data_IF_978342952437
#
_entry.id   IF_978342952437
#
_cell.length_a   1.000
_cell.length_b   1.000
_cell.length_c   1.000
_cell.angle_alpha   90.00
_cell.angle_beta   90.00
_cell.angle_gamma   90.00
#
_symmetry.space_group_name_H-M   'P 1'
#
loop_
_entity.id
_entity.type
_entity.pdbx_description
1 polymer ?
#
# COMPACT_ATOMS: atom_id res chain seq x y z
N UNK A 1 30.05 25.84 -12.47
CA UNK A 1 29.20 25.36 -11.17
C UNK A 1 27.32 25.50 -12.02
N UNK A 2 27.16 24.45 -13.02
CA UNK A 2 25.40 24.31 -12.83
C UNK A 2 24.71 24.57 -12.11
N UNK A 3 23.94 25.29 -11.76
CA UNK A 3 22.71 25.67 -10.48
C UNK A 3 22.13 24.60 -10.60
N UNK A 4 21.59 23.74 -9.49
CA UNK A 4 20.60 22.38 -10.01
C UNK A 4 19.32 23.07 -9.97
N UNK A 5 18.85 22.83 -10.78
CA UNK A 5 17.35 22.98 -11.08
C UNK A 5 16.58 22.62 -10.09
N UNK A 6 15.80 24.28 -9.45
CA UNK A 6 14.93 24.24 -8.71
C UNK A 6 13.49 23.08 -8.62
N UNK A 7 13.38 22.56 -9.93
CA UNK A 7 12.51 21.79 -10.12
C UNK A 7 12.54 20.40 -9.89
N UNK A 8 13.60 20.10 -9.89
CA UNK A 8 14.74 18.53 -9.10
C UNK A 8 14.27 18.77 -7.32
N UNK A 9 14.37 19.77 -6.84
CA UNK A 9 14.40 19.85 -5.35
C UNK A 9 12.77 19.46 -4.95
N UNK A 10 12.38 20.47 -5.64
CA UNK A 10 10.17 20.24 -5.27
C UNK A 10 9.93 19.07 -5.48
N UNK A 11 10.45 17.88 -6.64
CA UNK A 11 9.79 16.91 -6.79
C UNK A 11 10.06 15.60 -5.15
N UNK A 12 10.89 15.88 -4.98
CA UNK A 12 11.21 15.14 -3.21
C UNK A 12 10.28 15.06 -1.96
N UNK A 13 9.77 16.22 -1.92
CA UNK A 13 9.00 16.76 -1.25
C UNK A 13 7.35 16.33 -0.92
N UNK A 14 6.95 16.27 -2.15
CA UNK A 14 5.73 15.73 -2.42
C UNK A 14 5.63 14.09 -1.97
N UNK A 15 4.20 13.98 -0.82
CA UNK A 15 4.14 12.56 -0.66
C UNK A 15 3.76 12.22 -2.08
N UNK A 16 3.90 10.43 -1.71
CA UNK A 16 3.66 10.02 -2.89
C UNK A 16 2.58 9.41 -3.09
N UNK A 17 1.74 9.37 -4.53
CA UNK A 17 0.61 8.91 -4.58
C UNK A 17 -0.05 8.03 -3.28
N UNK A 18 -0.88 8.76 -2.66
CA UNK A 18 -2.04 7.51 -2.02
C UNK A 18 -3.45 7.96 -1.73
N UNK A 19 -3.96 7.45 -0.85
CA UNK A 19 -5.42 7.42 -0.18
C UNK A 19 -5.78 7.23 0.74
N UNK A 20 -4.75 7.24 2.32
CA UNK A 20 -5.29 6.44 3.31
C UNK A 20 -6.48 6.71 3.89
N UNK A 21 -7.25 7.08 3.38
CA UNK A 21 -8.96 7.48 3.59
C UNK A 21 -9.30 6.16 2.81
N UNK A 22 -8.99 5.62 2.27
CA UNK A 22 -9.47 4.87 1.08
C UNK A 22 -9.13 3.37 1.46
N UNK A 23 -7.68 3.38 2.14
CA UNK A 23 -6.99 2.74 2.88
C UNK A 23 -8.13 2.12 3.73
N UNK A 24 -7.89 3.16 4.81
CA UNK A 24 -8.77 2.86 6.45
C UNK A 24 -10.72 2.65 6.07
N UNK A 25 -10.97 2.93 4.78
CA UNK A 25 -12.06 2.48 4.67
C UNK A 25 -12.32 0.93 4.48
N UNK A 26 -11.46 0.51 3.29
CA UNK A 26 -11.26 -0.72 3.28
C UNK A 26 -11.03 -1.33 4.34
N UNK A 27 -9.78 -1.34 5.11
CA UNK A 27 -10.25 -1.94 6.42
C UNK A 27 -11.07 -2.01 7.32
N UNK A 28 -11.84 -1.12 7.92
CA UNK A 28 -13.25 -0.76 8.78
C UNK A 28 -14.14 -1.52 8.18
N UNK A 29 -14.62 -1.39 6.98
CA UNK A 29 -15.56 -2.23 5.99
C UNK A 29 -14.96 -3.47 6.35
N UNK A 30 -13.70 -3.88 6.36
CA UNK A 30 -13.46 -5.55 6.76
C UNK A 30 -14.11 -5.83 7.76
N UNK A 31 -14.09 -5.10 8.77
CA UNK A 31 -14.01 -5.80 10.27
C UNK A 31 -15.14 -5.48 10.42
N UNK A 32 -16.18 -4.99 9.81
CA UNK A 32 -17.54 -4.24 9.89
C UNK A 32 -18.31 -5.57 9.38
N UNK A 33 -17.48 -6.05 8.11
CA UNK A 33 -18.44 -7.00 7.36
C UNK A 33 -17.34 -7.87 6.53
N UNK A 34 -17.21 -8.70 7.74
CA UNK A 34 -15.69 -9.91 7.31
C UNK A 34 -16.48 -10.67 5.89
N UNK A 35 -17.20 -10.36 5.74
CA UNK A 35 -17.67 -11.39 4.01
C UNK A 35 -17.27 -10.01 2.90
N UNK A 36 -16.42 -9.30 3.65
CA UNK A 36 -16.25 -8.08 2.35
C UNK A 36 -14.69 -8.62 1.92
N UNK A 37 -13.69 -9.44 3.04
CA UNK A 37 -12.50 -9.78 2.73
C UNK A 37 -12.23 -10.48 1.21
N UNK A 38 -13.13 -11.21 1.05
CA UNK A 38 -12.98 -12.22 -0.42
C UNK A 38 -12.57 -10.54 -1.87
N UNK A 39 -13.73 -10.11 -1.60
CA UNK A 39 -14.13 -8.74 -3.00
C UNK A 39 -12.30 -7.97 -2.83
N UNK A 40 -11.82 -7.93 -1.49
CA UNK A 40 -10.58 -6.79 -1.45
C UNK A 40 -9.69 -7.99 -1.67
N UNK A 41 -9.51 -9.08 -1.46
CA UNK A 41 -8.30 -10.06 -1.49
C UNK A 41 -8.03 -10.20 -3.33
N UNK A 42 -9.33 -10.21 -3.67
CA UNK A 42 -9.42 -10.60 -5.40
C UNK A 42 -8.86 -9.02 -6.21
N UNK A 43 -9.03 -8.28 -5.31
CA UNK A 43 -8.58 -6.19 -6.17
C UNK A 43 -7.65 -6.10 -5.57
N UNK A 44 -6.75 -6.30 -4.91
CA UNK A 44 -5.95 -5.85 -3.79
C UNK A 44 -4.59 -6.51 -3.72
N UNK A 45 -3.71 -6.20 -3.33
CA UNK A 45 -2.58 -6.78 -2.78
C UNK A 45 -1.86 -6.25 -1.75
N UNK A 46 -1.33 -6.78 -0.47
CA UNK A 46 -0.80 -5.59 0.54
C UNK A 46 0.05 -4.45 0.31
N UNK A 47 0.83 -4.85 -0.58
CA UNK A 47 1.64 -3.55 -1.59
C UNK A 47 0.89 -2.67 -2.22
N UNK A 48 -0.37 -2.64 -2.48
CA UNK A 48 -0.86 -1.75 -3.21
C UNK A 48 -1.38 -0.90 -1.85
N UNK A 49 -1.12 -0.93 -0.57
CA UNK A 49 -1.66 -0.09 0.39
C UNK A 49 0.08 0.45 0.49
N UNK A 50 -0.42 2.16 0.65
CA UNK A 50 0.67 2.82 1.04
C UNK A 50 1.19 3.56 2.39
N UNK A 51 0.33 3.20 2.94
CA UNK A 51 0.19 3.33 4.71
C UNK A 51 1.03 1.83 5.55
N UNK A 52 2.22 1.88 5.92
CA UNK A 52 2.69 0.12 6.83
C UNK A 52 2.04 0.15 7.36
N UNK A 53 1.26 0.27 8.41
CA UNK A 53 0.31 -0.01 9.40
C UNK A 53 -0.88 -0.69 9.21
N UNK A 54 -1.52 0.01 7.75
CA UNK A 54 -2.59 -0.70 7.21
C UNK A 54 -2.10 -2.29 6.21
N UNK A 55 -1.23 -1.96 5.89
CA UNK A 55 -0.19 -2.83 5.23
C UNK A 55 -0.56 -4.23 5.65
N UNK A 56 0.04 -4.33 6.89
CA UNK A 56 0.11 -5.15 8.21
C UNK A 56 -0.88 -5.47 8.33
N UNK A 57 -2.04 -4.36 8.85
CA UNK A 57 -3.67 -4.98 9.20
C UNK A 57 -4.10 -6.00 8.34
N UNK A 58 -4.09 -5.63 6.92
CA UNK A 58 -4.32 -5.95 5.60
C UNK A 58 -4.10 -7.85 5.74
N UNK A 59 -2.69 -7.94 5.88
CA UNK A 59 -1.74 -9.39 6.35
C UNK A 59 -2.52 -9.73 7.32
N UNK A 60 -2.49 -9.95 8.46
CA UNK A 60 -3.27 -10.04 9.40
C UNK A 60 -4.48 -10.48 9.13
N UNK A 61 -5.52 -9.34 8.07
CA UNK A 61 -6.41 -9.92 7.78
C UNK A 61 -6.70 -10.86 6.97
N UNK A 62 -6.14 -11.30 5.90
CA UNK A 62 -5.87 -12.58 4.65
C UNK A 62 -5.40 -13.50 5.86
N UNK A 63 -4.18 -13.56 6.66
CA UNK A 63 -4.10 -14.77 7.86
C UNK A 63 -5.18 -15.17 8.33
N UNK A 64 -5.75 -14.20 8.96
CA UNK A 64 -7.08 -14.63 9.46
C UNK A 64 -7.98 -15.53 8.67
N UNK A 65 -8.17 -15.06 7.64
CA UNK A 65 -9.34 -15.44 6.60
C UNK A 65 -9.37 -16.88 5.80
N UNK A 66 -7.99 -16.75 5.78
CA UNK A 66 -7.28 -18.53 5.04
C UNK A 66 -7.40 -19.46 6.07
N UNK A 67 -7.55 -19.34 7.21
CA UNK A 67 -7.74 -20.13 8.44
C UNK A 67 -9.59 -20.48 9.21
N UNK A 68 -9.96 -19.35 8.24
CA UNK A 68 -11.64 -19.93 8.84
C UNK A 68 -11.44 -18.74 10.01
N UNK A 69 -10.66 -17.90 10.42
CA UNK A 69 -11.04 -17.31 11.89
C UNK A 69 -12.02 -16.14 11.25
N UNK A 70 -12.89 -15.29 12.58
CA UNK A 70 -13.15 -13.90 12.96
C UNK A 70 -12.14 -12.80 12.02
N UNK A 71 -12.68 -11.68 12.02
CA UNK A 71 -11.88 -10.87 11.37
C UNK A 71 -12.18 -9.71 12.27
N UNK A 72 -11.91 -9.37 13.84
CA UNK A 72 -12.70 -8.58 14.60
C UNK A 72 -11.04 -7.89 15.08
N UNK A 73 -10.86 -6.74 16.09
CA UNK A 73 -9.98 -5.89 16.37
C UNK A 73 -9.51 -6.70 17.39
N UNK A 74 -9.55 -7.88 18.16
CA UNK A 74 -9.16 -8.21 19.19
C UNK A 74 -7.91 -9.35 18.81
N UNK A 75 -8.21 -10.12 17.74
CA UNK A 75 -8.24 -11.21 16.89
C UNK A 75 -6.67 -10.95 15.88
N UNK A 76 -7.26 -9.49 15.20
CA UNK A 76 -6.03 -8.34 14.24
C UNK A 76 -4.83 -8.77 15.02
N UNK A 77 -5.21 -7.71 16.43
CA UNK A 77 -4.20 -7.63 17.57
C UNK A 77 -3.60 -8.61 17.64
N UNK A 78 -4.06 -10.10 18.13
CA UNK A 78 -3.37 -11.03 18.29
C UNK A 78 -2.42 -11.37 17.53
N UNK A 79 -2.81 -11.39 16.07
CA UNK A 79 -2.38 -11.51 15.09
C UNK A 79 -1.03 -11.05 14.86
N UNK A 80 -1.21 -9.53 14.98
CA UNK A 80 -0.33 -8.32 14.75
C UNK A 80 1.19 -8.96 15.93
N UNK A 81 0.52 -9.35 16.98
CA UNK A 81 1.72 -9.56 17.99
C UNK A 81 2.75 -11.13 18.11
N UNK A 82 1.76 -11.73 17.41
CA UNK A 82 2.92 -13.10 16.72
C UNK A 82 3.96 -12.94 16.01
N UNK A 83 3.94 -11.88 15.33
CA UNK A 83 4.50 -11.06 14.38
C UNK A 83 5.30 -9.52 14.67
N UNK A 84 5.45 -9.76 16.20
CA UNK A 84 6.13 -8.71 16.55
C UNK A 84 5.59 -7.68 16.04
N UNK A 85 4.67 -7.16 15.27
CA UNK A 85 4.40 -6.15 14.48
C UNK A 85 3.47 -5.11 15.20
N UNK A 86 2.85 -5.26 16.21
CA UNK A 86 2.04 -4.77 16.99
C UNK A 86 2.33 -3.00 17.44
N UNK A 87 3.41 -3.17 17.83
CA UNK A 87 3.84 -1.49 18.10
C UNK A 87 4.18 -0.79 17.05
N UNK A 88 4.30 -1.12 16.04
CA UNK A 88 4.36 -1.01 14.17
C UNK A 88 3.03 -0.12 14.10
N UNK A 89 2.31 -0.44 14.55
CA UNK A 89 0.89 -0.24 13.57
C UNK A 89 0.19 0.84 14.86
N UNK A 90 0.97 1.26 16.12
CA UNK A 90 0.08 2.01 16.88
C UNK A 90 -0.87 1.81 17.72
N UNK A 91 -1.00 0.14 17.87
CA UNK A 91 -1.64 -0.75 18.97
C UNK A 91 -2.60 -1.18 18.84
N UNK A 92 -3.81 -1.48 19.91
CA UNK A 92 -4.87 -2.15 19.58
C UNK A 92 -5.97 -0.74 19.48
N UNK A 93 -5.77 0.24 19.99
CA UNK A 93 -6.33 1.37 19.84
C UNK A 93 -6.73 2.22 18.12
N UNK A 94 -5.54 1.79 17.45
CA UNK A 94 -5.58 1.98 16.26
C UNK A 94 -6.45 1.31 15.33
N UNK A 95 -6.37 0.20 15.16
CA UNK A 95 -7.17 -0.83 14.88
C UNK A 95 -8.75 -1.33 15.21
N UNK A 96 -9.37 -0.38 16.71
CA UNK A 96 -10.47 0.18 17.13
C UNK A 96 -10.84 1.17 16.28
N UNK A 97 -10.14 2.50 15.92
CA UNK A 97 -10.10 3.49 15.42
C UNK A 97 -10.61 3.21 13.89
N UNK A 98 -10.40 2.09 12.86
CA UNK A 98 -10.73 1.48 11.82
C UNK A 98 -12.07 2.25 10.97
N UNK A 99 -13.30 1.74 12.54
CA UNK A 99 -14.18 1.48 12.39
C UNK A 99 -15.13 3.35 12.54
N UNK A 100 -14.22 4.22 13.24
CA UNK A 100 -14.62 5.21 13.83
C UNK A 100 -15.48 5.54 12.27
N UNK A 101 -16.41 6.71 12.82
CA UNK A 101 -17.00 7.26 11.02
C UNK A 101 -17.25 6.81 9.99
N UNK A 102 -16.74 5.92 9.80
CA UNK A 102 -17.33 4.60 8.09
C UNK A 102 -18.88 4.49 8.13
N UNK A 103 -19.74 4.91 7.50
CA UNK A 103 -20.84 4.53 6.95
C UNK A 103 -20.99 2.82 6.99
N UNK A 104 -22.00 2.34 7.26
CA UNK A 104 -23.20 1.27 7.51
C UNK A 104 -22.52 0.78 6.32
N UNK A 105 -22.29 0.38 5.26
CA UNK A 105 -22.17 -0.09 3.72
C UNK A 105 -21.08 0.61 2.97
N UNK A 106 -19.60 -0.42 2.97
CA UNK A 106 -18.38 0.35 2.24
C UNK A 106 -18.67 -0.43 0.85
N UNK A 107 -18.24 0.76 0.02
CA UNK A 107 -18.41 0.36 -1.48
C UNK A 107 -16.41 -0.28 -1.53
N UNK A 108 -16.13 -1.59 -1.11
CA UNK A 108 -15.07 -1.84 -1.29
C UNK A 108 -14.12 -1.68 -2.82
N UNK A 109 -15.06 -2.16 -3.89
CA UNK A 109 -14.73 -2.10 -5.31
C UNK A 109 -14.40 -0.73 -5.66
N UNK A 110 -15.25 -0.13 -5.02
CA UNK A 110 -14.70 1.72 -5.37
C UNK A 110 -13.59 2.10 -5.25
N UNK A 111 -13.56 1.68 -3.70
CA UNK A 111 -11.81 2.11 -2.75
C UNK A 111 -10.86 1.26 -3.43
N UNK A 112 -10.83 0.15 -3.56
CA UNK A 112 -9.41 -0.92 -3.71
C UNK A 112 -9.45 -0.26 -5.34
N UNK A 113 -9.89 0.22 -6.15
CA UNK A 113 -9.93 1.01 -7.39
C UNK A 113 -9.12 2.22 -7.10
N UNK A 114 -9.50 3.28 -6.08
CA UNK A 114 -8.76 4.22 -5.85
C UNK A 114 -7.20 3.56 -5.15
N UNK A 115 -6.96 2.97 -4.55
CA UNK A 115 -5.68 2.27 -3.37
C UNK A 115 -5.29 1.98 -4.64
N UNK A 116 -5.30 0.59 -5.75
CA UNK A 116 -5.11 0.07 -6.91
C UNK A 116 -4.45 1.25 -7.86
N UNK A 117 -5.08 2.02 -8.13
CA UNK A 117 -4.80 3.64 -9.00
C UNK A 117 -3.59 4.69 -8.01
N UNK A 118 -3.54 4.55 -6.88
CA UNK A 118 -2.19 4.92 -6.56
C UNK A 118 -1.17 4.04 -6.46
N UNK A 119 -1.29 2.87 -6.23
CA UNK A 119 -0.15 2.24 -6.60
C UNK A 119 0.63 1.78 -7.69
N UNK A 120 -0.44 1.89 -8.84
CA UNK A 120 0.41 1.70 -10.39
C UNK A 120 1.26 3.24 -10.00
N UNK A 121 0.86 4.33 -10.11
CA UNK A 121 1.55 5.85 -9.76
C UNK A 121 3.03 5.65 -8.95
N UNK A 122 2.46 4.62 -7.52
CA UNK A 122 3.66 4.77 -7.05
C UNK A 122 4.94 3.69 -7.69
N UNK A 123 4.62 2.91 -8.41
CA UNK A 123 4.98 1.76 -8.87
C UNK A 123 5.61 2.23 -10.15
N UNK A 124 4.94 3.36 -11.17
CA UNK A 124 5.87 3.92 -12.24
C UNK A 124 6.62 5.33 -11.63
N UNK A 125 6.60 5.78 -10.52
CA UNK A 125 7.66 6.67 -9.98
C UNK A 125 8.84 5.77 -9.67
N UNK A 126 8.73 5.16 -9.34
CA UNK A 126 9.61 3.88 -8.83
C UNK A 126 10.45 3.63 -9.82
N UNK A 127 9.90 2.72 -10.58
CA UNK A 127 10.15 2.69 -11.81
C UNK A 127 11.27 3.38 -12.78
N UNK A 128 10.93 4.82 -12.64
CA UNK A 128 11.47 5.88 -13.44
C UNK A 128 13.04 6.81 -12.88
N UNK A 129 12.31 6.47 -11.21
CA UNK A 129 13.56 6.92 -10.03
C UNK A 129 14.55 5.76 -10.92
N UNK A 130 14.53 4.34 -11.02
CA UNK A 130 15.79 3.46 -10.72
C UNK A 130 16.36 3.71 -12.16
N UNK A 131 15.59 3.86 -13.55
CA UNK A 131 15.74 4.13 -15.03
C UNK A 131 17.03 5.44 -14.88
N UNK A 132 16.11 6.46 -14.03
CA UNK A 132 17.19 7.29 -13.93
C UNK A 132 18.43 7.40 -13.21
N UNK A 133 18.62 6.52 -12.33
CA UNK A 133 19.29 6.06 -11.13
C UNK A 133 20.73 5.27 -12.02
N UNK A 134 19.82 4.20 -12.99
CA UNK A 134 21.00 3.80 -14.07
C UNK A 134 21.65 4.42 -15.27
N UNK A 135 20.99 5.16 -15.62
CA UNK A 135 21.63 6.19 -16.51
C UNK A 135 22.58 7.17 -16.45
N UNK A 136 22.38 7.51 -14.88
CA UNK A 136 23.09 8.29 -14.33
C UNK A 136 24.64 8.00 -13.53
N UNK A 137 24.76 6.30 -13.62
CA UNK A 137 25.47 5.28 -12.62
C UNK A 137 26.51 5.03 -14.08
N UNK A 138 26.17 4.94 -15.14
CA UNK A 138 26.61 4.20 -16.45
C UNK A 138 27.55 3.66 -16.24
N UNK A 139 27.28 2.06 -15.39
CA UNK A 139 28.03 1.42 -14.89
C UNK A 139 27.99 0.15 -15.99
N UNK A 140 26.45 -0.22 -16.65
CA UNK A 140 26.50 -1.00 -17.90
C UNK A 140 26.51 -0.25 -19.27
N UNK A 141 26.43 -0.96 -20.52
CA UNK A 141 26.39 -0.36 -21.80
C UNK A 141 24.81 0.48 -21.80
N UNK A 142 25.08 1.43 -22.30
CA UNK A 142 23.49 2.07 -22.84
C UNK A 142 22.28 0.94 -23.37
N UNK A 143 22.79 0.12 -24.10
CA UNK A 143 22.19 -0.82 -24.93
C UNK A 143 20.96 -1.51 -23.71
N UNK A 144 21.71 -1.81 -22.85
CA UNK A 144 21.22 -2.70 -21.25
C UNK A 144 20.39 -1.85 -20.63
N UNK A 145 21.12 -0.98 -20.59
CA UNK A 145 20.46 0.21 -19.45
C UNK A 145 19.38 0.50 -19.98
N UNK A 146 18.96 0.68 -21.65
CA UNK A 146 17.43 0.82 -22.14
C UNK A 146 16.63 -0.33 -21.86
N UNK A 147 16.85 -1.30 -22.38
CA UNK A 147 16.43 -2.84 -21.89
C UNK A 147 15.85 -3.14 -20.74
N UNK A 148 16.98 -2.47 -19.16
CA UNK A 148 16.05 -2.46 -18.12
C UNK A 148 15.14 -1.54 -18.02
N UNK A 149 15.20 -0.78 -18.92
CA UNK A 149 14.35 0.32 -18.81
C UNK A 149 12.88 0.20 -19.47
N UNK A 150 12.93 -0.74 -20.32
CA UNK A 150 11.50 -0.93 -20.97
C UNK A 150 10.47 -2.45 -20.25
N UNK A 151 11.77 -3.28 -19.60
CA UNK A 151 11.26 -4.53 -18.91
C UNK A 151 10.69 -3.62 -17.45
N UNK A 152 11.03 -2.22 -17.05
CA UNK A 152 10.48 -1.71 -15.47
C UNK A 152 9.17 -0.98 -15.84
N UNK A 153 8.80 -0.85 -17.67
CA UNK A 153 7.88 -0.20 -17.92
C UNK A 153 6.37 -1.23 -18.46
N UNK A 154 6.82 -2.05 -18.79
CA UNK A 154 5.88 -3.36 -19.13
C UNK A 154 5.67 -4.52 -18.43
N UNK A 155 6.27 -4.57 -17.61
CA UNK A 155 6.25 -5.32 -16.56
C UNK A 155 4.89 -4.85 -15.28
#
# INVERSE_FOLDING_TARGET
>A
MATPDPAREQSLERALPNSAEAERAILGGVVLDNGLISQAIELLRPEDFYVPSHRRIFMAMIGLFERGAEIDPILIDEELKKENALESVGGISFITNLTYGLPHSTNIAHYAKVVRGKSMLRQLIKASNKITQEALEQEDEPEIILDHAEQAIFQ
#
